data_IF_301694247743
#
_entry.id   IF_301694247743
#
_cell.length_a   1.000
_cell.length_b   1.000
_cell.length_c   1.000
_cell.angle_alpha   90.00
_cell.angle_beta   90.00
_cell.angle_gamma   90.00
#
_symmetry.space_group_name_H-M   'P 1'
#
loop_
_entity.id
_entity.type
_entity.pdbx_description
1 polymer ?
#
# COMPACT_ATOMS: atom_id res chain seq x y z
N UNK A 1 -8.76 0.19 3.86
CA UNK A 1 -8.97 0.52 2.41
C UNK A 1 -8.23 -1.09 1.76
N UNK A 2 -9.14 -1.52 1.04
CA UNK A 2 -8.35 -2.99 0.31
C UNK A 2 -8.11 -2.68 -1.20
N UNK A 3 -7.45 -2.36 -1.86
CA UNK A 3 -7.24 -2.09 -3.28
C UNK A 3 -8.32 -2.59 -3.76
N UNK A 4 -8.68 -4.12 -3.48
CA UNK A 4 -9.35 -4.92 -4.64
C UNK A 4 -10.35 -5.54 -4.15
N UNK A 5 -11.33 -6.33 -4.59
CA UNK A 5 -12.33 -7.44 -4.38
C UNK A 5 -12.00 -8.05 -5.47
N UNK A 6 -11.73 -9.48 -4.90
CA UNK A 6 -12.04 -10.75 -5.45
C UNK A 6 -12.49 -12.02 -5.02
N UNK A 7 -12.90 -12.77 -6.06
CA UNK A 7 -13.37 -14.09 -5.75
C UNK A 7 -12.28 -15.06 -4.89
N UNK A 8 -12.10 -16.03 -4.45
CA UNK A 8 -11.08 -16.83 -4.19
C UNK A 8 -11.78 -17.86 -5.26
N UNK A 9 -12.91 -18.26 -5.01
CA UNK A 9 -13.45 -19.65 -6.08
C UNK A 9 -13.01 -19.40 -7.44
N UNK A 10 -13.27 -18.41 -8.12
CA UNK A 10 -13.02 -18.33 -9.24
C UNK A 10 -12.36 -16.97 -10.00
N UNK A 11 -11.72 -16.65 -9.26
CA UNK A 11 -10.64 -15.76 -10.05
C UNK A 11 -11.53 -13.94 -9.80
N UNK A 12 -12.79 -13.88 -9.76
CA UNK A 12 -13.74 -12.72 -10.25
C UNK A 12 -12.78 -11.51 -9.75
N UNK A 13 -12.78 -10.41 -10.31
CA UNK A 13 -12.18 -8.79 -9.23
C UNK A 13 -13.13 -8.27 -9.48
N UNK A 14 -13.97 -7.43 -8.77
CA UNK A 14 -14.44 -5.97 -8.60
C UNK A 14 -14.13 -4.74 -9.37
N UNK A 15 -14.65 -4.64 -10.74
CA UNK A 15 -14.27 -3.85 -11.79
C UNK A 15 -15.39 -2.63 -12.27
N UNK A 16 -15.24 -1.33 -12.40
CA UNK A 16 -15.66 -0.31 -12.62
C UNK A 16 -16.72 -0.40 -13.61
N UNK A 17 -17.86 -0.33 -13.77
CA UNK A 17 -18.97 -0.14 -14.98
C UNK A 17 -18.35 0.63 -16.24
N UNK A 18 -17.80 1.94 -15.48
CA UNK A 18 -17.93 3.10 -16.02
C UNK A 18 -16.14 3.47 -16.44
N UNK A 19 -15.43 2.61 -16.28
CA UNK A 19 -14.35 2.74 -16.78
C UNK A 19 -13.46 1.02 -16.54
N UNK A 20 -12.29 1.21 -17.10
CA UNK A 20 -11.57 0.07 -16.89
C UNK A 20 -11.30 0.03 -15.13
N UNK A 21 -11.24 0.54 -14.32
CA UNK A 21 -10.54 0.83 -12.96
C UNK A 21 -10.77 -0.25 -12.33
N UNK A 22 -10.08 -0.82 -11.81
CA UNK A 22 -10.61 -1.81 -9.96
C UNK A 22 -11.60 -1.10 -9.33
N UNK A 23 -12.81 -1.76 -8.65
CA UNK A 23 -13.08 -0.94 -7.61
C UNK A 23 -12.31 -1.09 -6.03
N UNK A 24 -12.13 -0.13 -5.52
CA UNK A 24 -11.52 -0.02 -4.31
C UNK A 24 -12.31 -0.07 -3.07
N UNK A 25 -12.50 -1.03 -2.00
CA UNK A 25 -13.57 -1.82 -0.85
C UNK A 25 -12.61 -0.85 0.19
N UNK A 26 -14.21 -0.31 0.60
CA UNK A 26 -14.37 1.05 1.59
C UNK A 26 -14.97 0.21 2.78
N UNK A 27 -14.35 -0.29 3.37
CA UNK A 27 -14.88 -1.30 4.70
C UNK A 27 -15.82 -0.15 5.42
N UNK A 28 -15.28 0.89 5.92
CA UNK A 28 -16.50 1.53 7.07
C UNK A 28 -17.56 2.01 6.04
N UNK A 29 -17.53 2.56 5.10
CA UNK A 29 -19.13 2.50 4.53
C UNK A 29 -19.65 1.48 3.43
N UNK A 30 -18.80 -0.04 4.05
CA UNK A 30 -19.76 -0.79 2.73
C UNK A 30 -20.11 -0.81 1.17
N UNK A 31 -19.38 -0.25 0.88
CA UNK A 31 -18.88 0.51 -0.42
C UNK A 31 -17.88 0.04 -1.07
N UNK A 32 -17.64 -0.03 -2.69
CA UNK A 32 -17.25 -0.27 -3.56
C UNK A 32 -16.65 1.19 -4.60
N UNK A 33 -15.72 1.74 -4.21
CA UNK A 33 -15.59 2.98 -4.88
C UNK A 33 -14.34 2.96 -6.45
N UNK A 34 -15.07 3.45 -7.09
CA UNK A 34 -14.22 3.57 -8.26
C UNK A 34 -13.27 5.03 -8.00
N UNK A 35 -11.76 5.18 -7.64
CA UNK A 35 -11.03 6.19 -8.04
C UNK A 35 -10.94 6.84 -8.78
N UNK A 36 -11.13 6.84 -9.98
CA UNK A 36 -10.87 7.17 -11.25
C UNK A 36 -11.96 8.20 -11.58
N UNK A 37 -13.31 7.48 -11.42
CA UNK A 37 -14.47 7.94 -11.95
C UNK A 37 -15.44 7.95 -10.70
N UNK A 38 -15.52 8.28 -9.65
CA UNK A 38 -16.13 8.30 -8.04
C UNK A 38 -17.88 7.46 -8.54
N UNK A 39 -17.77 5.92 -9.40
CA UNK A 39 -18.67 5.53 -9.76
C UNK A 39 -18.58 5.04 -8.38
N UNK A 40 -19.72 4.23 -7.70
CA UNK A 40 -19.83 3.47 -6.58
C UNK A 40 -20.94 2.73 -6.44
N UNK A 41 -20.40 1.29 -6.00
CA UNK A 41 -21.51 0.29 -5.81
C UNK A 41 -21.44 -0.37 -4.60
N UNK A 42 -22.60 -1.70 -4.04
CA UNK A 42 -22.55 -1.77 -2.86
C UNK A 42 -21.48 -3.33 -2.92
N UNK A 43 -21.03 -3.07 -1.48
CA UNK A 43 -20.21 -4.38 -1.33
C UNK A 43 -21.34 -5.68 -1.99
N UNK A 44 -20.91 -6.71 -2.74
CA UNK A 44 -21.75 -7.71 -3.36
C UNK A 44 -21.65 -8.93 -1.78
N UNK A 45 -22.96 -9.23 -1.67
CA UNK A 45 -22.85 -10.24 -0.93
C UNK A 45 -22.33 -11.79 -1.38
N UNK A 46 -22.20 -12.06 -2.75
CA UNK A 46 -22.13 -13.23 -3.53
C UNK A 46 -21.29 -12.67 -4.55
N UNK A 47 -20.53 -13.80 -5.10
CA UNK A 47 -19.50 -13.32 -6.61
C UNK A 47 -20.90 -13.11 -7.47
N UNK A 48 -20.57 -12.44 -8.51
CA UNK A 48 -21.55 -11.71 -9.52
C UNK A 48 -21.07 -13.25 -10.79
N UNK A 49 -20.30 -13.89 -10.44
CA UNK A 49 -19.67 -14.77 -11.68
C UNK A 49 -20.20 -16.33 -11.14
N UNK A 50 -19.80 -16.41 -10.04
CA UNK A 50 -19.71 -17.68 -9.68
C UNK A 50 -20.88 -18.28 -8.48
N UNK A 51 -21.58 -16.87 -7.66
CA UNK A 51 -22.22 -17.28 -6.85
C UNK A 51 -21.63 -17.45 -5.49
N UNK A 52 -20.79 -18.26 -5.54
CA UNK A 52 -19.32 -17.70 -3.81
C UNK A 52 -20.03 -16.51 -3.08
N UNK A 53 -19.61 -17.18 -2.21
CA UNK A 53 -19.99 -16.05 -0.95
C UNK A 53 -18.40 -15.85 0.00
N UNK A 54 -17.40 -16.38 -1.50
CA UNK A 54 -15.73 -15.94 -0.46
C UNK A 54 -15.40 -15.29 -1.54
N UNK A 55 -16.09 -14.05 -1.17
CA UNK A 55 -15.15 -12.81 -1.38
C UNK A 55 -14.17 -12.26 -0.76
N UNK A 56 -12.96 -11.99 -1.00
CA UNK A 56 -11.77 -11.33 -0.27
C UNK A 56 -11.71 -10.16 -1.11
N UNK A 57 -11.12 -9.35 0.19
CA UNK A 57 -10.54 -7.73 -0.43
C UNK A 57 -9.59 -8.23 -0.35
N UNK A 58 -8.52 -8.07 -1.42
CA UNK A 58 -7.22 -8.30 -2.10
C UNK A 58 -6.59 -6.80 -1.89
N UNK A 59 -5.13 -7.03 -1.58
CA UNK A 59 -4.21 -5.54 -1.31
C UNK A 59 -4.16 -5.94 0.22
N UNK A 60 -2.42 -5.67 0.21
CA UNK A 60 -2.40 -4.86 1.61
C UNK A 60 -2.33 -3.46 1.93
N UNK A 61 -3.49 -3.11 2.53
CA UNK A 61 -3.70 -1.52 3.18
C UNK A 61 -2.81 -1.66 3.95
N UNK A 62 -2.23 -0.21 4.42
CA UNK A 62 -1.01 0.00 5.46
C UNK A 62 -1.84 -0.29 6.86
N UNK A 63 -2.74 0.08 6.84
CA UNK A 63 -3.58 -0.45 8.34
C UNK A 63 -2.70 -1.91 9.04
N UNK A 64 -3.46 -3.22 7.69
CA UNK A 64 -2.96 -4.57 7.90
C UNK A 64 -1.79 -4.68 7.78
N UNK A 65 -1.05 -3.67 6.71
CA UNK A 65 0.72 -4.61 6.38
C UNK A 65 1.29 -3.83 8.38
N UNK A 66 0.55 -2.38 8.96
CA UNK A 66 1.37 -2.10 10.55
C UNK A 66 0.78 -2.81 11.40
N UNK A 67 -0.54 -3.85 11.74
CA UNK A 67 -1.23 -4.99 12.53
C UNK A 67 -0.12 -5.92 12.55
N UNK A 68 0.22 -6.75 11.14
CA UNK A 68 0.86 -7.76 10.89
C UNK A 68 2.45 -7.59 11.45
N UNK A 69 3.49 -6.12 11.43
CA UNK A 69 3.91 -6.13 11.66
C UNK A 69 4.52 -5.94 13.37
N UNK A 70 3.34 -4.91 13.92
CA UNK A 70 3.60 -5.20 14.98
C UNK A 70 3.62 -6.24 16.11
N UNK A 71 2.83 -7.08 14.95
CA UNK A 71 2.47 -8.80 16.15
C UNK A 71 4.00 -9.55 15.54
N UNK A 72 4.51 -9.42 14.41
CA UNK A 72 5.75 -10.25 14.53
C UNK A 72 6.95 -9.79 15.07
N UNK A 73 7.19 -8.12 15.02
CA UNK A 73 8.16 -7.28 15.73
C UNK A 73 7.56 -6.42 16.64
N UNK A 74 7.30 -7.09 17.98
CA UNK A 74 6.35 -6.79 18.65
C UNK A 74 7.57 -5.64 19.89
N UNK A 75 8.91 -5.51 19.97
CA UNK A 75 9.59 -4.96 20.26
C UNK A 75 10.40 -3.99 19.73
N UNK A 76 9.52 -3.79 18.51
CA UNK A 76 10.23 -2.82 16.96
C UNK A 76 9.08 -1.60 17.11
N UNK A 77 9.67 -0.08 16.79
CA UNK A 77 8.04 0.96 16.77
C UNK A 77 7.80 0.52 15.75
N UNK A 78 6.69 0.40 14.47
CA UNK A 78 6.07 0.39 13.42
C UNK A 78 5.01 1.69 13.80
N UNK A 79 5.55 2.71 12.42
CA UNK A 79 5.29 3.71 12.16
C UNK A 79 4.43 3.89 10.87
N UNK A 80 2.88 4.38 10.84
CA UNK A 80 2.61 4.02 9.62
C UNK A 80 2.26 5.63 9.22
N UNK A 81 2.32 5.48 7.53
CA UNK A 81 2.84 6.96 7.05
C UNK A 81 1.89 6.88 5.91
N UNK A 82 0.39 7.27 5.77
CA UNK A 82 -0.11 7.57 4.42
C UNK A 82 -1.11 8.75 4.73
N UNK A 83 -1.84 8.89 3.85
CA UNK A 83 -2.22 9.98 3.77
C UNK A 83 -3.76 10.20 4.68
N UNK A 84 -3.79 9.26 5.15
CA UNK A 84 -4.46 9.66 6.08
C UNK A 84 -4.27 9.47 7.55
N UNK A 85 -3.12 8.92 7.88
CA UNK A 85 -2.63 8.84 9.33
C UNK A 85 -1.87 10.41 9.43
N UNK A 86 -1.18 10.66 8.15
CA UNK A 86 -0.36 12.37 7.80
C UNK A 86 -1.58 13.64 8.26
N UNK A 87 -2.94 13.29 8.03
CA UNK A 87 -3.54 14.55 8.46
C UNK A 87 -3.89 15.03 9.54
N UNK A 88 -3.21 14.20 10.89
CA UNK A 88 -3.28 15.38 11.72
C UNK A 88 -1.54 15.77 11.69
N UNK A 89 -1.66 17.10 12.59
CA UNK A 89 -0.29 18.01 12.83
C UNK A 89 0.30 17.01 13.44
N UNK A 90 1.74 17.40 13.00
CA UNK A 90 3.05 16.62 13.97
C UNK A 90 2.98 15.35 14.12
N UNK A 91 2.18 14.37 13.19
CA UNK A 91 2.23 12.64 13.02
C UNK A 91 3.77 12.71 11.96
N UNK A 92 4.18 13.32 10.97
CA UNK A 92 5.39 13.38 10.12
C UNK A 92 6.53 13.87 10.84
N UNK A 93 6.64 15.20 11.69
CA UNK A 93 7.44 15.09 12.45
C UNK A 93 7.87 14.32 13.64
N UNK A 94 7.19 13.34 14.47
CA UNK A 94 7.33 12.39 14.97
C UNK A 94 8.05 11.09 13.88
N UNK A 95 7.70 11.15 13.45
CA UNK A 95 8.10 9.80 11.79
C UNK A 95 9.67 10.46 11.92
N UNK A 96 9.91 11.61 11.84
CA UNK A 96 11.51 11.99 11.51
C UNK A 96 11.75 11.46 12.57
N UNK A 97 11.59 12.27 13.63
CA UNK A 97 11.99 12.44 14.84
C UNK A 97 12.86 10.68 14.94
N UNK A 98 11.59 9.59 14.89
CA UNK A 98 11.83 8.36 15.37
C UNK A 98 12.83 7.59 14.46
N UNK A 99 12.69 8.06 13.19
CA UNK A 99 13.42 7.64 12.19
C UNK A 99 15.14 8.29 12.12
N UNK A 100 15.60 9.30 12.59
CA UNK A 100 16.77 9.95 13.06
C UNK A 100 17.48 9.62 14.40
N UNK A 101 16.45 9.28 15.08
CA UNK A 101 16.74 8.55 17.08
C UNK A 101 17.95 7.67 16.72
N UNK A 102 17.84 6.61 15.98
CA UNK A 102 18.89 5.47 15.41
C UNK A 102 18.49 4.41 16.25
N UNK A 103 17.11 4.73 16.66
CA UNK A 103 16.65 2.84 17.39
C UNK A 103 15.90 2.51 15.79
N UNK A 104 15.75 1.69 16.23
CA UNK A 104 15.20 0.11 15.17
C UNK A 104 14.04 0.56 14.94
N UNK A 105 13.41 0.89 14.07
CA UNK A 105 12.51 1.36 13.74
C UNK A 105 11.29 0.53 12.26
N UNK A 106 10.48 0.56 11.20
CA UNK A 106 9.57 0.40 10.47
C UNK A 106 8.94 1.17 10.02
N UNK A 107 8.77 1.35 8.72
CA UNK A 107 7.89 2.46 8.21
C UNK A 107 7.01 2.15 7.13
N UNK A 108 6.03 2.25 7.46
CA UNK A 108 4.46 1.45 6.59
C UNK A 108 4.22 2.47 5.79
N UNK A 109 4.06 2.51 4.38
CA UNK A 109 3.08 3.54 3.38
C UNK A 109 3.45 3.00 2.27
N UNK A 110 2.55 4.17 2.19
CA UNK A 110 2.62 4.54 0.51
C UNK A 110 3.58 4.99 -0.49
N UNK A 111 3.21 5.47 -1.74
CA UNK A 111 4.53 6.11 -2.55
C UNK A 111 4.97 7.34 -2.09
N UNK A 112 4.19 7.75 -1.16
CA UNK A 112 4.23 9.15 0.12
C UNK A 112 6.14 9.12 0.86
N UNK A 113 6.17 7.94 1.24
CA UNK A 113 7.40 7.86 1.61
C UNK A 113 8.62 7.90 0.72
N UNK A 114 8.22 7.78 -0.45
CA UNK A 114 9.35 7.52 -1.88
C UNK A 114 9.97 8.95 -1.99
N UNK A 115 8.68 9.95 -1.60
CA UNK A 115 8.75 11.02 -2.54
C UNK A 115 8.66 12.10 -1.27
N UNK A 116 9.76 12.43 -1.96
CA UNK A 116 10.15 14.51 -0.68
C UNK A 116 10.72 13.93 0.91
N UNK A 117 11.29 12.57 1.06
CA UNK A 117 11.51 13.01 2.50
C UNK A 117 12.94 12.11 2.56
N UNK A 118 14.06 12.37 3.69
CA UNK A 118 14.82 11.71 3.58
C UNK A 118 15.62 10.94 4.71
N UNK A 119 15.34 9.78 4.83
CA UNK A 119 15.95 9.12 5.57
C UNK A 119 17.47 8.35 5.64
N UNK A 120 18.61 8.99 6.38
CA UNK A 120 19.14 8.64 6.18
C UNK A 120 19.96 7.08 6.85
N UNK A 121 19.53 6.66 7.48
CA UNK A 121 19.86 5.49 8.34
C UNK A 121 18.50 4.12 7.55
N UNK A 122 18.50 4.36 6.22
CA UNK A 122 17.14 3.22 5.87
C UNK A 122 18.29 2.22 5.48
N UNK A 123 18.05 1.17 6.33
CA UNK A 123 18.57 -0.04 5.70
C UNK A 123 18.22 -1.23 4.65
N UNK A 124 17.02 -1.03 4.82
CA UNK A 124 16.38 -2.24 4.57
C UNK A 124 14.44 -1.79 3.50
N UNK A 125 14.47 -1.56 2.23
CA UNK A 125 13.43 -1.48 1.67
C UNK A 125 12.53 -2.38 1.01
N UNK A 126 11.38 -2.51 1.29
CA UNK A 126 10.57 -3.87 0.57
C UNK A 126 9.40 -2.70 0.04
N UNK A 127 9.11 -3.44 -1.07
CA UNK A 127 7.95 -3.34 -2.35
C UNK A 127 7.40 -4.35 -1.89
N UNK A 128 5.96 -3.86 -1.38
CA UNK A 128 5.04 -4.85 -1.52
C UNK A 128 4.28 -4.89 -2.66
N UNK A 129 3.24 -5.77 -3.41
CA UNK A 129 2.66 -6.23 -4.63
C UNK A 129 3.18 -5.11 -5.93
N UNK A 130 4.40 -5.21 -5.60
CA UNK A 130 4.44 -4.71 -7.23
C UNK A 130 3.89 -5.04 -8.38
N UNK A 131 3.31 -5.67 -8.62
CA UNK A 131 2.59 -6.55 -9.54
C UNK A 131 1.10 -5.83 -9.60
N UNK A 132 0.66 -5.15 -8.59
CA UNK A 132 -0.55 -4.44 -8.66
C UNK A 132 -0.04 -3.13 -9.98
N UNK A 133 1.13 -2.27 -9.34
CA UNK A 133 1.31 -1.55 -9.59
C UNK A 133 1.51 -1.17 -11.13
N UNK A 134 2.10 -2.44 -12.18
CA UNK A 134 2.34 -2.92 -13.37
C UNK A 134 1.23 -3.70 -14.06
N UNK A 135 0.17 -3.98 -13.86
CA UNK A 135 -1.06 -4.11 -14.39
C UNK A 135 -2.05 -3.65 -14.05
N UNK A 136 -2.07 -2.21 -13.80
CA UNK A 136 -2.40 -0.98 -13.72
C UNK A 136 -3.44 -0.58 -14.67
N UNK A 137 -5.06 -0.51 -15.11
CA UNK A 137 -4.31 0.31 -16.29
C UNK A 137 -4.24 1.57 -16.94
N UNK A 138 -3.51 2.45 -15.94
CA UNK A 138 -3.29 3.19 -16.45
C UNK A 138 -1.97 2.96 -17.09
N UNK A 139 -1.90 3.34 -18.20
CA UNK A 139 -0.87 3.44 -19.47
C UNK A 139 0.38 3.74 -19.44
N UNK A 140 0.99 4.87 -17.88
CA UNK A 140 2.15 4.94 -17.61
C UNK A 140 2.50 4.09 -16.08
N UNK A 141 1.70 2.89 -15.96
CA UNK A 141 2.00 2.18 -14.75
C UNK A 141 3.00 1.49 -14.87
N UNK A 142 4.06 1.54 -15.59
CA UNK A 142 5.07 0.73 -16.04
C UNK A 142 5.93 2.22 -15.68
N UNK A 143 6.21 2.92 -16.30
CA UNK A 143 6.71 4.33 -15.95
C UNK A 143 6.72 4.93 -14.59
N UNK A 144 5.65 5.09 -13.82
CA UNK A 144 5.76 5.05 -12.70
C UNK A 144 6.33 3.98 -11.51
N UNK A 145 6.09 2.72 -12.00
CA UNK A 145 6.47 1.46 -11.03
C UNK A 145 8.49 1.31 -11.33
N UNK A 146 9.02 1.96 -12.55
CA UNK A 146 10.24 2.66 -12.83
C UNK A 146 10.80 3.49 -11.67
N UNK A 147 10.15 4.58 -11.81
CA UNK A 147 10.03 5.84 -10.83
C UNK A 147 10.13 5.63 -9.72
N UNK A 148 8.91 4.34 -8.96
CA UNK A 148 9.07 4.36 -7.63
C UNK A 148 10.53 3.30 -6.97
N UNK A 149 10.44 2.45 -7.97
CA UNK A 149 11.45 1.55 -7.63
C UNK A 149 13.37 2.28 -7.92
N UNK A 150 13.17 3.34 -8.36
CA UNK A 150 14.56 3.90 -8.29
C UNK A 150 14.52 4.98 -7.21
N UNK A 151 13.51 5.44 -7.35
CA UNK A 151 13.64 6.61 -5.79
C UNK A 151 13.73 5.81 -4.47
N UNK A 152 13.30 4.20 -4.55
CA UNK A 152 13.61 3.25 -3.40
C UNK A 152 14.95 3.28 -3.10
N UNK A 153 15.53 2.39 -4.58
CA UNK A 153 17.05 2.19 -4.32
C UNK A 153 17.94 3.23 -3.99
N UNK A 154 17.30 4.51 -4.46
CA UNK A 154 18.39 5.22 -4.24
C UNK A 154 18.24 6.08 -2.69
N UNK A 155 17.38 5.46 -1.77
CA UNK A 155 16.85 5.76 -0.82
C UNK A 155 17.75 4.24 0.64
N UNK A 156 17.79 3.52 0.06
CA UNK A 156 18.67 2.48 1.06
C UNK A 156 19.88 2.85 0.72
N UNK A 157 20.61 2.54 1.66
CA UNK A 157 22.50 2.42 2.03
C UNK A 157 22.99 3.90 1.35
N UNK A 158 22.41 4.80 2.12
CA UNK A 158 23.20 6.17 1.71
C UNK A 158 24.14 6.79 3.36
N UNK A 159 23.74 5.77 4.53
CA UNK A 159 24.04 6.14 5.68
C UNK A 159 25.64 5.02 5.50
N UNK A 160 26.24 4.93 6.41
CA UNK A 160 27.70 3.44 6.54
C UNK A 160 26.99 2.25 6.02
N UNK A 161 25.74 1.75 6.62
CA UNK A 161 25.63 0.17 6.13
C UNK A 161 25.13 0.49 4.50
N UNK A 162 25.23 -1.05 4.21
CA UNK A 162 24.70 -1.16 2.56
C UNK A 162 23.15 -0.90 2.90
N UNK A 163 22.45 -0.75 2.14
CA UNK A 163 21.41 -1.14 1.95
C UNK A 163 20.74 -2.23 0.99
N UNK A 164 19.78 -2.70 1.36
CA UNK A 164 18.99 -3.38 0.67
C UNK A 164 17.32 -3.11 -0.35
N UNK A 165 17.15 -3.50 -1.37
CA UNK A 165 15.66 -3.30 -1.71
C UNK A 165 14.95 -4.95 -2.22
N UNK A 166 14.10 -5.30 -1.58
CA UNK A 166 13.40 -6.24 -1.66
C UNK A 166 12.41 -5.67 -2.74
N UNK A 167 12.06 -6.52 -3.37
CA UNK A 167 10.87 -6.65 -4.10
C UNK A 167 9.92 -7.20 -4.32
N UNK A 168 8.58 -7.20 -4.07
CA UNK A 168 7.82 -9.06 -3.86
C UNK A 168 7.06 -8.62 -5.28
N UNK A 169 7.08 -9.62 -6.24
CA UNK A 169 6.07 -9.97 -7.27
C UNK A 169 5.42 -11.24 -7.21
#
# INVERSE_FOLDING_TARGET
FAPAMLCHQCGWTAECQHCDSRLTVHRARSRLICHHCDFQQRVPQQCPSCLSRELIAAGEGTERSEAFLQQYFPDTIVLRVDRDSTRKKGVMQEVFNTADSGESCILVGTQMLAKGHHFENVTLVAVLDADSGLFSPDFRSHERMGQLLTQVAGRSGRGIARGRVIVQT
#
